data_IF_921478631379
#
_entry.id   IF_921478631379
#
_cell.length_a   1.000
_cell.length_b   1.000
_cell.length_c   1.000
_cell.angle_alpha   90.00
_cell.angle_beta   90.00
_cell.angle_gamma   90.00
#
_symmetry.space_group_name_H-M   'P 1'
#
loop_
_entity.id
_entity.type
_entity.pdbx_description
1 polymer ?
#
# COMPACT_ATOMS: atom_id res chain seq x y z
N UNK A 1 7.10 -10.34 3.66
CA UNK A 1 7.92 -9.09 5.00
C UNK A 1 6.31 -8.81 6.26
N UNK A 2 7.26 -8.83 7.38
CA UNK A 2 6.63 -8.37 8.28
C UNK A 2 7.27 -7.14 8.75
N UNK A 3 7.14 -5.92 8.96
CA UNK A 3 8.10 -5.16 9.26
C UNK A 3 7.64 -4.42 10.45
N UNK A 4 8.39 -3.10 11.04
CA UNK A 4 8.34 -2.68 12.15
C UNK A 4 9.10 -1.44 12.14
N UNK A 5 8.85 -0.30 11.84
CA UNK A 5 9.69 0.75 12.01
C UNK A 5 10.13 1.17 13.25
N UNK A 6 9.11 1.29 14.24
CA UNK A 6 9.57 1.28 15.69
C UNK A 6 9.78 3.14 15.86
N UNK A 7 9.76 4.01 16.74
CA UNK A 7 9.46 5.08 17.16
C UNK A 7 10.39 6.05 15.97
N UNK A 8 9.54 7.31 15.54
CA UNK A 8 10.26 8.02 14.75
C UNK A 8 9.44 8.62 13.64
N UNK A 9 9.58 9.18 12.48
CA UNK A 9 9.48 9.29 11.27
C UNK A 9 10.01 7.87 10.03
N UNK A 10 9.31 7.06 9.91
CA UNK A 10 9.53 6.14 9.18
C UNK A 10 9.68 5.88 7.76
N UNK A 11 10.33 5.30 6.79
CA UNK A 11 9.68 5.37 5.78
C UNK A 11 9.62 3.88 5.03
N UNK A 12 8.27 2.95 4.26
CA UNK A 12 8.43 1.60 4.45
C UNK A 12 8.45 2.10 2.86
N UNK A 13 9.44 0.63 2.11
CA UNK A 13 10.24 1.42 0.78
C UNK A 13 9.50 0.13 0.23
N UNK A 14 8.69 -0.12 -1.20
CA UNK A 14 8.71 -1.05 -1.95
C UNK A 14 8.66 -0.92 -3.28
N UNK A 15 10.22 -1.65 -3.79
CA UNK A 15 10.86 -1.36 -4.77
C UNK A 15 9.51 -2.56 -6.19
N UNK A 16 9.30 -3.48 -5.98
CA UNK A 16 8.49 -3.96 -6.60
C UNK A 16 7.04 -4.88 -5.93
N UNK A 17 5.57 -4.75 -6.94
CA UNK A 17 4.93 -5.25 -6.52
C UNK A 17 4.69 -6.73 -6.52
N UNK A 18 5.66 -7.38 -6.84
CA UNK A 18 5.48 -8.67 -7.01
C UNK A 18 6.19 -9.32 -5.30
N UNK A 19 6.80 -8.67 -4.87
CA UNK A 19 7.82 -9.24 -3.71
C UNK A 19 6.77 -8.38 -2.67
N UNK A 20 5.78 -7.41 -2.34
CA UNK A 20 5.09 -6.74 -1.54
C UNK A 20 3.74 -8.24 -1.63
N UNK A 21 3.58 -9.37 -2.43
CA UNK A 21 2.92 -10.71 -2.73
C UNK A 21 1.24 -10.03 -2.74
N UNK A 22 1.03 -11.05 -2.58
CA UNK A 22 -0.84 -11.31 -2.49
C UNK A 22 -0.99 -12.43 -1.42
N UNK A 23 -2.18 -12.21 -0.77
CA UNK A 23 -3.00 -14.20 -0.08
C UNK A 23 -2.29 -13.53 1.15
N UNK A 24 -1.65 -14.87 1.43
CA UNK A 24 -0.63 -15.32 2.47
C UNK A 24 0.47 -15.39 2.53
N UNK A 25 1.28 -14.65 1.22
CA UNK A 25 2.54 -14.45 0.90
C UNK A 25 2.94 -12.32 0.92
N UNK A 26 1.35 -11.73 1.64
CA UNK A 26 1.39 -10.53 1.50
C UNK A 26 2.48 -9.63 2.05
N UNK A 27 2.91 -8.74 2.33
CA UNK A 27 3.78 -7.87 3.15
C UNK A 27 3.05 -7.27 4.24
N UNK A 28 3.49 -6.93 5.71
CA UNK A 28 2.96 -6.66 7.12
C UNK A 28 3.81 -5.55 7.29
N UNK A 29 3.04 -4.51 7.71
CA UNK A 29 3.75 -2.84 8.38
C UNK A 29 2.89 -3.14 9.44
N UNK A 30 3.54 -3.18 11.09
CA UNK A 30 2.67 -3.55 12.00
C UNK A 30 2.67 -2.38 13.45
N UNK A 31 3.23 -1.36 12.66
CA UNK A 31 3.31 -0.24 13.74
C UNK A 31 3.02 0.94 13.38
N UNK A 32 2.41 1.38 11.77
CA UNK A 32 2.25 2.67 10.44
C UNK A 32 1.78 3.66 11.38
N UNK A 33 2.16 4.91 11.22
CA UNK A 33 1.40 5.47 11.98
C UNK A 33 1.72 6.89 10.90
N UNK A 34 -0.22 7.23 10.49
CA UNK A 34 -0.35 8.11 9.48
C UNK A 34 0.21 9.27 9.90
N UNK A 35 0.36 10.66 9.30
CA UNK A 35 1.32 11.88 9.11
C UNK A 35 2.49 11.76 10.34
N UNK A 36 3.03 10.48 10.28
CA UNK A 36 4.52 10.34 10.83
C UNK A 36 5.43 9.57 9.95
N UNK A 37 4.45 8.35 9.78
CA UNK A 37 5.35 7.53 9.17
C UNK A 37 4.92 7.69 7.42
N UNK A 38 5.83 7.48 6.52
CA UNK A 38 5.55 7.23 4.80
C UNK A 38 5.50 5.90 4.29
N UNK A 39 4.49 5.39 3.21
CA UNK A 39 5.21 4.14 2.11
C UNK A 39 5.82 5.14 1.11
N UNK A 40 6.47 4.22 0.70
CA UNK A 40 7.35 4.79 -0.60
C UNK A 40 7.05 3.90 -1.81
N UNK A 41 5.92 4.35 -2.69
CA UNK A 41 5.33 3.18 -3.91
C UNK A 41 5.75 3.76 -5.20
N UNK A 42 6.83 5.11 -4.96
CA UNK A 42 7.36 5.48 -5.77
C UNK A 42 8.13 4.54 -7.52
N UNK A 43 8.77 4.05 -6.72
CA UNK A 43 9.11 2.35 -8.24
C UNK A 43 8.30 1.39 -8.34
N UNK A 44 7.11 1.57 -7.99
CA UNK A 44 6.10 1.05 -8.77
C UNK A 44 5.16 2.17 -9.81
N UNK A 45 5.30 3.60 -9.84
CA UNK A 45 4.70 4.37 -10.95
C UNK A 45 3.33 3.83 -11.15
N UNK A 46 2.36 3.44 -9.70
CA UNK A 46 1.09 3.74 -9.31
C UNK A 46 0.77 5.24 -8.77
N UNK A 47 -0.86 5.38 -8.92
CA UNK A 47 -1.55 6.33 -8.31
C UNK A 47 -2.24 5.49 -7.20
N UNK A 48 -2.79 5.93 -6.16
CA UNK A 48 -3.75 6.54 -5.04
C UNK A 48 -4.88 6.63 -5.78
N UNK A 49 -5.65 5.52 -5.52
CA UNK A 49 -7.54 5.95 -5.62
C UNK A 49 -8.26 5.98 -4.82
N UNK A 50 -8.45 7.30 -3.77
CA UNK A 50 -8.80 7.96 -2.69
C UNK A 50 -10.21 7.33 -2.84
N UNK A 51 -10.68 7.19 -3.77
CA UNK A 51 -12.42 7.01 -4.08
C UNK A 51 -12.77 5.35 -3.58
N UNK A 52 -12.08 4.61 -3.69
CA UNK A 52 -11.96 3.26 -3.44
C UNK A 52 -11.90 2.55 -4.71
N UNK A 53 -11.51 1.21 -4.81
CA UNK A 53 -11.60 0.45 -5.77
C UNK A 53 -10.90 0.25 -6.58
N UNK A 54 -10.00 -0.80 -7.44
CA UNK A 54 -9.46 -0.63 -8.10
C UNK A 54 -9.70 0.11 -9.98
N UNK A 55 -8.65 0.66 -10.65
CA UNK A 55 -9.25 1.46 -11.81
C UNK A 55 -9.02 0.75 -12.97
N UNK A 56 -8.29 -0.27 -12.91
CA UNK A 56 -7.76 -0.86 -14.28
C UNK A 56 -7.91 0.02 -15.90
N UNK A 57 -8.09 -0.66 -16.85
CA UNK A 57 -8.37 0.24 -18.14
C UNK A 57 -6.64 0.46 -18.48
N UNK A 58 -6.05 -0.48 -18.34
CA UNK A 58 -4.49 -0.12 -18.21
C UNK A 58 -3.47 0.70 -17.49
N UNK A 59 -4.19 1.55 -16.43
CA UNK A 59 -3.84 2.13 -15.30
C UNK A 59 -3.21 1.36 -13.58
N UNK A 60 -2.02 1.46 -13.34
CA UNK A 60 -1.81 1.09 -12.36
C UNK A 60 -2.10 1.74 -10.94
N UNK A 61 -2.87 1.06 -10.15
CA UNK A 61 -3.67 1.62 -9.11
C UNK A 61 -3.44 1.19 -8.07
N UNK A 62 -3.92 1.35 -6.98
CA UNK A 62 -3.85 1.03 -5.42
C UNK A 62 -5.29 1.78 -5.04
N UNK A 63 -5.95 0.96 -4.07
CA UNK A 63 -6.51 1.88 -2.84
C UNK A 63 -6.87 1.43 -1.86
N UNK A 64 -7.25 2.47 -0.29
CA UNK A 64 -7.72 1.95 0.76
C UNK A 64 -8.57 1.16 1.29
N UNK A 65 -8.46 -0.06 1.65
CA UNK A 65 -9.29 -0.62 2.33
C UNK A 65 -9.28 -0.85 4.00
N UNK A 66 -9.81 0.75 4.21
CA UNK A 66 -10.01 0.70 5.36
C UNK A 66 -10.07 -0.46 6.70
N UNK A 67 -11.41 -0.96 6.15
CA UNK A 67 -12.01 -1.78 7.32
C UNK A 67 -10.93 -3.45 7.44
N UNK A 68 -9.91 -3.29 6.80
CA UNK A 68 -8.97 -4.48 6.75
C UNK A 68 -7.66 -3.80 7.43
N UNK A 69 -7.66 -2.49 6.92
CA UNK A 69 -6.27 -2.05 6.93
C UNK A 69 -5.34 -2.17 5.85
N UNK A 70 -6.13 -2.90 4.79
CA UNK A 70 -5.52 -2.94 3.61
C UNK A 70 -4.84 -1.76 2.29
N UNK A 71 -3.66 -2.02 1.73
CA UNK A 71 -3.46 -1.37 0.65
C UNK A 71 -3.60 -2.65 -0.66
N UNK A 72 -5.12 -2.40 -1.63
CA UNK A 72 -4.58 -3.24 -2.40
C UNK A 72 -4.26 -2.36 -3.51
N UNK A 73 -3.66 -2.97 -4.45
CA UNK A 73 -3.14 -3.03 -5.91
C UNK A 73 -3.03 -3.19 -7.04
N UNK A 74 -3.50 -2.83 -7.77
CA UNK A 74 -3.82 -3.30 -9.43
C UNK A 74 -1.99 -2.48 -10.29
N UNK A 75 -1.11 -3.55 -10.00
CA UNK A 75 -0.16 -3.09 -11.21
C UNK A 75 -0.28 -3.53 -12.70
N UNK A 76 -0.49 -3.90 -13.05
CA UNK A 76 -0.63 -4.60 -14.78
C UNK A 76 -2.04 -3.46 -15.12
N UNK A 77 -3.15 -2.61 -14.31
CA UNK A 77 -3.98 -2.10 -14.65
C UNK A 77 -5.01 -2.77 -15.10
N UNK A 78 -5.49 -4.40 -15.02
CA UNK A 78 -6.60 -4.89 -15.34
C UNK A 78 -7.92 -5.21 -14.57
N UNK A 79 -7.74 -4.35 -13.63
CA UNK A 79 -9.10 -4.10 -12.73
C UNK A 79 -8.90 -5.19 -11.53
N UNK A 80 -7.97 -5.86 -10.99
CA UNK A 80 -7.59 -6.79 -10.69
C UNK A 80 -6.37 -6.77 -9.81
N UNK A 81 -6.50 -7.42 -8.32
CA UNK A 81 -5.34 -7.06 -7.62
C UNK A 81 -4.08 -7.64 -7.88
N UNK A 82 -3.18 -7.16 -8.09
CA UNK A 82 -1.58 -8.11 -8.08
C UNK A 82 -0.95 -8.20 -6.53
N UNK A 83 -1.04 -7.07 -5.86
CA UNK A 83 -0.52 -6.60 -4.74
C UNK A 83 -1.44 -6.54 -3.49
N UNK A 84 -1.34 -6.81 -1.95
CA UNK A 84 -1.86 -6.10 -1.08
C UNK A 84 -0.41 -6.04 0.15
N UNK A 85 -0.60 -4.95 0.64
CA UNK A 85 0.29 -4.75 1.96
C UNK A 85 -0.67 -4.28 2.92
N UNK A 86 -0.67 -5.14 4.35
CA UNK A 86 -1.45 -4.88 5.23
C UNK A 86 -1.08 -4.18 6.27
N UNK A 87 -1.61 -3.12 6.76
CA UNK A 87 -1.21 -2.05 8.14
C UNK A 87 -2.07 -2.77 9.27
N UNK A 88 -1.29 -3.41 9.76
CA UNK A 88 -2.09 -4.49 11.41
C UNK A 88 -2.37 -3.08 11.97
N UNK A 89 -3.83 -3.16 12.40
CA UNK A 89 -4.57 -2.26 13.67
C UNK A 89 -5.26 -1.94 12.70
N UNK A 90 -5.25 -1.18 11.37
CA UNK A 90 -6.10 -1.09 10.76
C UNK A 90 -6.27 0.52 11.01
N UNK A 91 -4.98 1.17 10.67
CA UNK A 91 -4.68 2.78 11.13
C UNK A 91 -5.55 3.26 9.76
N UNK A 92 -6.11 4.59 10.74
CA UNK A 92 -6.34 5.57 9.44
C UNK A 92 -5.00 5.81 8.17
N UNK A 93 -5.32 6.23 6.85
CA UNK A 93 -4.12 6.60 5.73
C UNK A 93 -4.72 7.77 5.48
N UNK A 94 -4.31 8.67 4.79
CA UNK A 94 -4.53 9.76 4.43
C UNK A 94 -3.32 10.10 2.37
N UNK A 95 -3.91 10.65 1.56
CA UNK A 95 -3.06 10.45 0.19
C UNK A 95 -1.60 11.33 0.40
N UNK A 96 -1.39 12.03 1.45
CA UNK A 96 -0.28 12.22 1.93
C UNK A 96 0.73 11.87 2.77
N UNK A 97 0.17 10.44 2.90
CA UNK A 97 1.28 9.15 3.36
C UNK A 97 2.18 8.70 2.65
N UNK A 98 1.69 8.27 1.32
CA UNK A 98 2.01 7.91 -0.01
C UNK A 98 2.98 9.50 -0.74
N UNK A 99 4.47 8.22 -1.08
CA UNK A 99 5.18 8.94 -2.05
C UNK A 99 5.00 8.06 -3.34
N UNK A 100 4.74 8.51 -4.39
CA UNK A 100 4.50 8.08 -5.77
C UNK A 100 4.66 8.73 -6.57
#
# INVERSE_FOLDING_TARGET
DVMSGGPGADVFVFASAAHIGIGAGRDVITDFTSGVDDIDLTALNTMFNGTGGLVGGGQASFYHFAAGGLLIGDQNGDGTADWVLELTGAPGVTAGDFLL
#
